data_IF_443195912292
#
_entry.id   IF_443195912292
#
_cell.length_a   1.000
_cell.length_b   1.000
_cell.length_c   1.000
_cell.angle_alpha   90.00
_cell.angle_beta   90.00
_cell.angle_gamma   90.00
#
_symmetry.space_group_name_H-M   'P 1'
#
loop_
_entity.id
_entity.type
_entity.pdbx_description
1 polymer ?
#
# COMPACT_ATOMS: atom_id res chain seq x y z
N UNK A 1 54.57 -29.24 1.77
CA UNK A 1 53.80 -30.17 1.89
C UNK A 1 52.30 -30.03 1.55
N UNK A 2 52.19 -30.09 0.12
CA UNK A 2 50.70 -29.72 -0.42
C UNK A 2 49.79 -30.51 0.03
N UNK A 3 48.39 -30.03 0.33
CA UNK A 3 47.16 -30.88 0.36
C UNK A 3 46.18 -29.93 0.09
N UNK A 4 45.56 -30.05 -1.48
CA UNK A 4 44.87 -30.31 -1.92
C UNK A 4 43.68 -30.41 -1.61
N UNK A 5 42.06 -30.25 -1.36
CA UNK A 5 41.16 -31.07 -1.17
C UNK A 5 40.00 -30.86 -1.89
N UNK A 6 39.84 -31.42 -3.14
CA UNK A 6 38.76 -30.63 -4.26
C UNK A 6 36.84 -31.37 -3.26
N UNK A 7 36.11 -30.70 -3.70
CA UNK A 7 35.19 -30.48 -3.66
C UNK A 7 34.38 -31.19 -4.51
N UNK A 8 33.08 -31.63 -4.14
CA UNK A 8 32.34 -32.40 -5.38
C UNK A 8 31.02 -31.92 -5.99
N UNK A 9 30.93 -32.00 -7.05
CA UNK A 9 29.66 -30.89 -7.91
C UNK A 9 28.46 -32.05 -7.30
N UNK A 10 27.75 -30.89 -6.91
CA UNK A 10 26.31 -31.82 -6.39
C UNK A 10 25.06 -31.42 -7.86
N UNK A 11 24.73 -32.33 -8.75
CA UNK A 11 23.64 -32.34 -9.32
C UNK A 11 22.29 -31.15 -9.09
N UNK A 12 22.25 -30.43 -10.52
CA UNK A 12 20.71 -29.92 -10.74
C UNK A 12 20.21 -31.07 -10.69
N UNK A 13 18.46 -31.01 -10.42
CA UNK A 13 17.20 -31.88 -10.69
C UNK A 13 16.70 -31.07 -11.19
N UNK A 14 15.86 -30.67 -11.86
CA UNK A 14 14.81 -29.59 -12.35
C UNK A 14 13.63 -30.58 -12.38
N UNK A 15 12.90 -30.03 -11.45
CA UNK A 15 11.33 -30.75 -11.77
C UNK A 15 10.57 -29.96 -12.44
N UNK A 16 10.20 -30.44 -13.25
CA UNK A 16 9.03 -29.64 -14.51
C UNK A 16 7.57 -30.14 -13.98
N UNK A 17 7.16 -29.29 -12.97
CA UNK A 17 5.52 -30.59 -13.18
C UNK A 17 4.30 -29.73 -13.81
N UNK A 18 4.13 -30.00 -15.36
CA UNK A 18 3.32 -29.40 -16.14
C UNK A 18 1.73 -30.07 -15.37
N UNK A 19 0.90 -28.85 -15.11
CA UNK A 19 -0.45 -29.20 -14.68
C UNK A 19 -1.46 -28.66 -15.86
N UNK A 20 -1.92 -30.32 -16.32
CA UNK A 20 -2.62 -30.13 -17.57
C UNK A 20 -4.21 -29.94 -17.19
N UNK A 21 -5.10 -28.66 -17.26
CA UNK A 21 -6.41 -28.38 -16.97
C UNK A 21 -7.14 -29.16 -17.95
N UNK A 22 -8.24 -30.00 -17.84
CA UNK A 22 -9.13 -30.53 -18.82
C UNK A 22 -10.32 -29.55 -18.52
N UNK A 23 -10.69 -29.06 -19.79
CA UNK A 23 -11.88 -28.69 -19.86
C UNK A 23 -13.37 -29.77 -20.03
N UNK A 24 -14.11 -29.71 -19.37
CA UNK A 24 -15.49 -30.29 -19.46
C UNK A 24 -16.33 -29.34 -19.58
N UNK A 25 -16.87 -29.57 -21.03
CA UNK A 25 -18.19 -28.62 -21.58
C UNK A 25 -19.22 -30.00 -21.50
N UNK A 26 -20.24 -29.47 -19.90
CA UNK A 26 -21.33 -30.22 -20.15
C UNK A 26 -22.63 -28.99 -21.01
N UNK A 27 -22.63 -29.54 -21.73
CA UNK A 27 -23.97 -29.06 -22.71
C UNK A 27 -25.04 -29.32 -22.23
N UNK A 28 -26.22 -28.31 -21.81
CA UNK A 28 -27.32 -28.96 -21.45
C UNK A 28 -28.61 -27.81 -21.77
N UNK A 29 -29.16 -28.29 -23.02
CA UNK A 29 -30.60 -27.21 -23.42
C UNK A 29 -31.32 -26.85 -22.82
N UNK A 30 -32.02 -26.12 -22.81
CA UNK A 30 -33.39 -26.00 -22.23
C UNK A 30 -34.30 -24.80 -23.33
N UNK A 31 -34.89 -25.76 -23.86
CA UNK A 31 -36.25 -24.99 -25.10
C UNK A 31 -37.22 -24.12 -23.87
N UNK A 32 -37.50 -23.22 -23.67
CA UNK A 32 -38.65 -22.54 -23.20
C UNK A 32 -39.18 -21.75 -24.37
N UNK A 33 -40.53 -22.19 -24.73
CA UNK A 33 -41.31 -21.57 -25.70
C UNK A 33 -42.12 -20.79 -24.89
N UNK A 34 -41.93 -19.84 -26.44
CA UNK A 34 -43.05 -18.25 -26.26
C UNK A 34 -44.35 -17.96 -25.41
N UNK A 35 -44.39 -17.49 -25.24
CA UNK A 35 -46.01 -16.85 -25.00
C UNK A 35 -46.09 -15.16 -25.22
N UNK A 36 -46.87 -14.76 -26.41
CA UNK A 36 -47.38 -13.72 -27.05
C UNK A 36 -47.77 -12.90 -25.73
N UNK A 37 -47.67 -11.97 -25.81
CA UNK A 37 -48.03 -10.37 -24.74
C UNK A 37 -47.88 -9.20 -25.97
N UNK A 38 -49.32 -8.81 -26.01
CA UNK A 38 -49.72 -7.67 -26.88
C UNK A 38 -49.27 -6.31 -26.79
N UNK A 39 -48.41 -5.61 -28.16
CA UNK A 39 -48.00 -4.48 -27.49
C UNK A 39 -49.27 -3.12 -26.81
N UNK A 40 -48.59 -2.61 -26.22
CA UNK A 40 -50.06 -1.32 -26.34
C UNK A 40 -49.30 -0.01 -25.35
N UNK A 41 -49.51 0.62 -26.68
CA UNK A 41 -48.94 2.04 -25.29
C UNK A 41 -48.00 2.86 -25.15
N UNK A 42 -47.21 3.11 -26.45
CA UNK A 42 -46.09 4.22 -26.17
C UNK A 42 -46.67 5.51 -25.99
N UNK A 43 -46.88 5.82 -25.26
CA UNK A 43 -46.97 7.16 -24.59
C UNK A 43 -45.83 8.47 -25.14
N UNK A 44 -45.56 8.99 -26.05
CA UNK A 44 -44.67 10.05 -25.71
C UNK A 44 -44.42 11.23 -24.63
N UNK A 45 -43.32 10.17 -24.62
CA UNK A 45 -42.70 11.65 -23.09
C UNK A 45 -41.82 12.37 -23.92
N UNK A 46 -42.39 14.17 -24.77
CA UNK A 46 -41.87 14.76 -24.99
C UNK A 46 -41.41 15.66 -23.67
N UNK A 47 -40.59 15.58 -22.58
CA UNK A 47 -40.34 16.28 -21.91
C UNK A 47 -38.50 16.68 -22.25
N UNK A 48 -38.04 17.97 -22.25
CA UNK A 48 -36.22 18.02 -22.19
C UNK A 48 -36.17 16.95 -21.02
N UNK A 49 -35.63 16.08 -21.50
CA UNK A 49 -34.24 15.66 -20.47
C UNK A 49 -33.22 16.68 -20.08
N UNK A 50 -33.78 17.21 -18.73
CA UNK A 50 -32.89 17.94 -18.36
C UNK A 50 -31.73 17.08 -17.94
N UNK A 51 -30.85 16.97 -18.21
CA UNK A 51 -29.11 16.31 -18.15
C UNK A 51 -29.15 17.39 -16.68
N UNK A 52 -29.37 16.72 -15.63
CA UNK A 52 -29.25 16.77 -14.06
C UNK A 52 -27.33 16.33 -14.78
N UNK A 53 -26.91 17.46 -15.27
CA UNK A 53 -25.01 18.05 -15.23
C UNK A 53 -24.99 17.19 -13.78
N UNK A 54 -24.44 16.20 -13.04
CA UNK A 54 -24.19 15.82 -11.80
C UNK A 54 -23.00 16.78 -12.04
N UNK A 55 -22.85 17.42 -11.32
CA UNK A 55 -22.00 18.22 -10.66
C UNK A 55 -21.45 17.61 -9.23
N UNK A 56 -20.18 16.79 -10.01
CA UNK A 56 -19.51 16.08 -9.16
C UNK A 56 -19.20 17.35 -7.69
N UNK A 57 -20.59 17.25 -6.93
CA UNK A 57 -19.77 18.23 -5.80
C UNK A 57 -18.28 17.48 -4.91
N UNK A 58 -17.62 17.75 -5.93
CA UNK A 58 -16.26 18.12 -5.19
C UNK A 58 -16.40 18.64 -3.64
N UNK A 59 -17.04 17.70 -2.21
CA UNK A 59 -16.75 18.63 -1.24
C UNK A 59 -14.88 19.19 -0.79
N UNK A 60 -14.45 20.29 -1.81
CA UNK A 60 -13.02 20.71 -0.99
C UNK A 60 -13.12 20.66 0.41
N UNK A 61 -12.73 19.74 0.85
CA UNK A 61 -12.28 19.73 2.51
C UNK A 61 -11.38 21.00 2.22
N UNK A 62 -11.76 22.04 3.13
CA UNK A 62 -11.15 22.80 3.73
C UNK A 62 -9.58 22.53 4.08
N UNK A 63 -8.41 22.80 3.74
CA UNK A 63 -7.24 22.28 4.35
C UNK A 63 -6.74 22.30 6.18
N UNK A 64 -6.75 20.60 6.47
CA UNK A 64 -6.55 21.06 7.76
C UNK A 64 -5.36 21.80 8.19
N UNK A 65 -4.69 22.29 9.22
CA UNK A 65 -3.78 22.53 9.47
C UNK A 65 -2.13 22.29 9.62
N UNK A 66 -2.42 20.37 9.17
CA UNK A 66 -1.46 19.47 8.50
C UNK A 66 -1.85 18.42 7.69
N UNK A 67 -2.40 19.47 7.00
CA UNK A 67 -2.13 19.02 5.21
C UNK A 67 -0.89 18.89 4.52
N UNK A 68 0.09 19.74 5.17
CA UNK A 68 0.80 19.88 4.67
C UNK A 68 2.06 19.07 4.72
N UNK A 69 1.55 18.22 5.79
CA UNK A 69 2.32 16.68 5.82
C UNK A 69 2.20 15.92 4.51
N UNK A 70 1.13 15.27 4.04
CA UNK A 70 0.42 14.63 3.58
C UNK A 70 0.62 15.01 1.94
N UNK A 71 0.77 16.36 1.80
CA UNK A 71 1.64 16.46 0.79
C UNK A 71 3.27 16.36 0.69
N UNK A 72 4.00 16.56 1.77
CA UNK A 72 5.27 16.31 1.57
C UNK A 72 6.03 15.46 0.61
N UNK A 73 6.78 15.49 -0.51
CA UNK A 73 7.41 14.46 -1.35
C UNK A 73 7.42 13.01 -0.54
N UNK A 74 8.29 13.31 0.17
CA UNK A 74 8.91 12.23 1.13
C UNK A 74 8.05 11.14 1.79
N UNK A 75 7.13 12.02 2.38
CA UNK A 75 5.53 10.73 2.68
C UNK A 75 4.74 10.70 1.94
N UNK A 76 4.58 11.54 0.62
CA UNK A 76 4.13 10.87 -0.42
C UNK A 76 4.79 9.84 -1.06
N UNK A 77 6.36 9.71 -1.07
CA UNK A 77 7.23 8.64 -1.37
C UNK A 77 7.29 7.22 -0.89
N UNK A 78 7.25 7.66 0.33
CA UNK A 78 7.17 6.20 1.78
C UNK A 78 5.79 5.55 1.77
N UNK A 79 4.50 6.22 1.80
CA UNK A 79 3.40 5.26 1.64
C UNK A 79 3.36 5.00 0.07
N UNK A 80 3.51 5.71 -0.91
CA UNK A 80 3.32 4.69 -2.32
C UNK A 80 4.24 3.75 -2.45
N UNK A 81 5.25 3.62 -1.60
CA UNK A 81 6.53 2.53 -1.82
C UNK A 81 5.98 1.45 -0.93
N UNK A 82 5.29 1.48 0.33
CA UNK A 82 4.78 1.10 1.06
C UNK A 82 3.58 0.52 0.55
N UNK A 83 2.70 1.34 -0.22
CA UNK A 83 1.88 0.75 -0.75
C UNK A 83 1.74 -0.06 -2.28
N UNK A 84 3.29 -0.03 -2.81
CA UNK A 84 3.49 -0.53 -3.61
C UNK A 84 3.84 -2.11 -3.79
N UNK A 85 4.45 -2.33 -2.17
CA UNK A 85 5.11 -3.59 -1.36
C UNK A 85 4.04 -4.12 -1.01
N UNK A 86 2.78 -3.48 -0.35
CA UNK A 86 1.60 -4.40 0.20
C UNK A 86 0.73 -4.83 -1.12
N UNK A 87 0.60 -4.71 -2.21
CA UNK A 87 0.06 -5.21 -3.41
C UNK A 87 0.55 -5.79 -4.23
N UNK A 88 2.33 -6.03 -3.72
CA UNK A 88 2.93 -7.28 -4.48
C UNK A 88 2.88 -8.40 -3.27
N UNK A 89 2.29 -8.30 -2.06
CA UNK A 89 2.23 -9.56 -1.05
C UNK A 89 0.74 -9.31 -0.44
N UNK A 90 -0.63 -9.01 -2.14
CA UNK A 90 -2.07 -9.34 -2.15
C UNK A 90 -2.56 -8.35 -0.79
N UNK A 91 -2.20 -7.39 -0.38
CA UNK A 91 -2.76 -6.52 0.63
C UNK A 91 -3.25 -4.89 -0.17
N UNK A 92 -4.30 -4.87 0.54
CA UNK A 92 -4.95 -4.17 0.27
C UNK A 92 -4.15 -2.55 1.12
N UNK A 93 -4.41 -1.05 -0.34
CA UNK A 93 -3.40 -0.52 0.11
C UNK A 93 -3.70 0.56 1.12
N UNK A 94 -2.81 0.97 1.81
CA UNK A 94 -3.02 1.82 3.38
C UNK A 94 -3.31 2.83 3.23
N UNK A 95 -4.38 3.89 3.98
CA UNK A 95 -5.06 4.76 4.05
C UNK A 95 -3.92 5.98 5.09
N UNK A 96 -3.27 6.92 4.29
CA UNK A 96 -2.09 8.10 4.53
C UNK A 96 -3.27 8.58 5.84
N UNK A 97 -3.16 8.68 7.10
CA UNK A 97 -3.58 9.34 8.12
C UNK A 97 -2.86 11.27 8.66
N UNK A 98 -3.61 11.88 8.27
CA UNK A 98 -2.96 13.45 8.62
C UNK A 98 -2.33 13.00 10.51
N UNK A 99 -3.34 12.78 10.97
CA UNK A 99 -2.67 12.65 12.85
C UNK A 99 -2.08 11.96 12.85
N UNK A 100 -1.99 10.72 12.37
CA UNK A 100 -0.98 9.58 12.65
C UNK A 100 0.52 10.59 11.99
N UNK A 101 0.52 10.93 10.60
CA UNK A 101 1.90 11.57 10.12
C UNK A 101 2.19 12.69 11.44
N UNK A 102 1.48 13.51 11.98
CA UNK A 102 1.85 14.48 12.95
C UNK A 102 2.21 13.82 13.96
N UNK A 103 1.65 12.59 14.51
CA UNK A 103 2.62 12.20 15.96
C UNK A 103 4.18 11.23 15.14
N UNK A 104 4.22 10.53 14.21
CA UNK A 104 5.27 10.09 13.40
C UNK A 104 6.80 11.86 13.37
N UNK A 105 5.91 12.51 12.85
CA UNK A 105 6.86 13.80 12.98
C UNK A 105 7.37 13.94 13.79
N UNK A 106 6.51 14.38 15.38
CA UNK A 106 6.77 14.92 16.70
C UNK A 106 7.50 14.13 16.47
N UNK A 107 8.14 12.31 16.28
CA UNK A 107 8.61 11.35 17.29
C UNK A 107 10.08 11.54 16.17
N UNK A 108 9.73 11.55 15.18
CA UNK A 108 11.11 12.49 14.13
C UNK A 108 11.60 13.42 14.29
N UNK A 109 10.99 14.27 15.12
CA UNK A 109 11.82 15.75 15.43
C UNK A 109 12.59 15.36 16.97
N UNK A 110 11.95 14.53 17.82
CA UNK A 110 12.64 14.58 19.34
C UNK A 110 13.84 13.31 18.76
N UNK A 111 13.63 12.41 18.22
CA UNK A 111 14.85 11.75 17.91
C UNK A 111 16.41 12.59 16.66
N UNK A 112 15.61 13.53 16.01
CA UNK A 112 16.88 14.38 15.86
C UNK A 112 17.20 15.46 16.22
N UNK A 113 16.22 16.05 17.41
CA UNK A 113 16.78 17.02 18.20
C UNK A 113 17.93 16.27 19.45
N UNK A 114 17.43 15.24 20.09
CA UNK A 114 18.34 14.27 21.18
C UNK A 114 19.14 13.60 20.63
N UNK A 115 19.30 13.47 19.13
CA UNK A 115 20.20 12.04 19.16
C UNK A 115 19.74 10.66 19.58
N UNK A 116 19.10 10.84 20.07
CA UNK A 116 18.33 9.35 20.71
C UNK A 116 17.71 8.79 19.33
N UNK A 117 17.85 7.17 19.21
CA UNK A 117 17.16 6.79 18.36
C UNK A 117 16.83 5.03 18.86
N UNK A 118 15.29 5.56 19.48
CA UNK A 118 14.48 4.84 20.04
C UNK A 118 12.96 4.50 19.81
N UNK A 119 12.37 3.67 19.73
CA UNK A 119 10.72 3.75 19.83
C UNK A 119 9.94 4.46 20.43
N UNK A 120 8.98 5.11 19.96
CA UNK A 120 8.19 6.01 21.03
C UNK A 120 7.36 5.40 22.03
N UNK A 121 6.47 5.98 23.00
CA UNK A 121 5.36 5.23 23.55
C UNK A 121 4.10 5.55 22.74
N UNK A 122 3.97 5.85 21.36
CA UNK A 122 2.58 6.26 20.93
C UNK A 122 1.90 4.63 20.91
N UNK A 123 0.41 4.58 20.64
CA UNK A 123 -0.30 3.55 20.70
C UNK A 123 -0.42 3.12 19.38
N UNK A 124 0.68 2.98 18.32
CA UNK A 124 0.73 2.34 17.80
C UNK A 124 1.90 1.34 17.36
N UNK A 125 1.79 0.56 15.84
CA UNK A 125 2.69 -0.34 15.65
C UNK A 125 3.48 0.58 14.95
N UNK A 126 5.00 0.54 15.32
CA UNK A 126 6.26 1.69 14.90
C UNK A 126 7.31 1.25 14.52
N UNK A 127 7.64 1.45 13.21
CA UNK A 127 8.78 1.72 12.66
C UNK A 127 9.64 2.35 12.43
N UNK A 128 10.92 2.55 12.76
CA UNK A 128 11.55 3.72 12.51
C UNK A 128 13.25 3.57 11.65
N UNK A 129 13.70 3.83 10.92
CA UNK A 129 14.90 4.04 10.29
C UNK A 129 16.04 4.91 10.25
N UNK A 130 17.49 4.96 10.69
CA UNK A 130 18.39 6.49 10.35
C UNK A 130 19.17 6.10 9.70
N UNK A 131 19.69 7.21 8.75
CA UNK A 131 21.04 7.66 8.41
C UNK A 131 20.88 7.07 6.80
N UNK A 132 19.74 6.54 6.05
CA UNK A 132 19.55 6.24 4.60
C UNK A 132 19.17 7.44 3.95
N UNK A 133 19.25 7.75 3.12
CA UNK A 133 19.51 9.26 2.56
C UNK A 133 17.99 10.01 1.91
N UNK A 134 16.99 8.52 1.64
CA UNK A 134 16.18 8.68 0.40
C UNK A 134 14.78 7.76 0.86
N UNK A 135 13.49 7.69 0.85
CA UNK A 135 12.47 6.94 1.82
C UNK A 135 12.26 5.54 1.08
N UNK A 136 13.02 5.63 -0.08
CA UNK A 136 12.98 4.57 -0.69
C UNK A 136 13.99 3.49 -0.29
N UNK A 137 15.12 4.05 0.19
CA UNK A 137 16.22 3.04 0.92
C UNK A 137 15.54 2.91 2.34
N UNK A 138 14.77 3.83 3.16
CA UNK A 138 14.21 3.46 4.26
C UNK A 138 13.28 1.93 3.89
N UNK A 139 12.63 2.37 2.91
CA UNK A 139 11.35 1.01 2.89
C UNK A 139 11.90 -0.17 2.38
N UNK A 140 12.98 -0.14 1.79
CA UNK A 140 13.96 -1.43 1.82
C UNK A 140 14.40 -1.66 3.03
N UNK A 141 15.07 -1.30 3.95
CA UNK A 141 15.41 -1.37 5.26
C UNK A 141 14.34 -1.96 5.85
N UNK A 142 13.06 -1.71 5.89
CA UNK A 142 12.01 -1.84 7.04
C UNK A 142 11.71 -3.66 6.35
N UNK A 143 11.82 -3.55 4.97
CA UNK A 143 11.49 -5.07 4.29
C UNK A 143 12.44 -5.80 4.76
N UNK A 144 13.35 -5.21 4.55
CA UNK A 144 14.19 -6.63 5.25
C UNK A 144 14.50 -6.64 6.35
N UNK A 145 14.05 -5.77 7.60
CA UNK A 145 13.89 -6.68 9.08
C UNK A 145 12.22 -7.46 9.09
N UNK A 146 12.05 -8.30 9.61
CA UNK A 146 11.09 -9.37 9.88
C UNK A 146 10.02 -8.62 10.90
N UNK A 147 10.57 -7.95 11.90
CA UNK A 147 9.22 -7.14 12.64
C UNK A 147 8.91 -5.88 11.65
N UNK A 148 9.49 -4.89 11.28
CA UNK A 148 9.40 -3.75 10.32
C UNK A 148 8.69 -4.21 9.51
N UNK A 149 8.77 -5.42 9.00
CA UNK A 149 8.06 -5.70 7.68
C UNK A 149 6.84 -6.15 7.61
N UNK A 150 6.42 -6.77 9.04
CA UNK A 150 5.00 -7.42 9.81
C UNK A 150 4.51 -6.07 9.94
N UNK A 151 4.93 -5.20 10.35
CA UNK A 151 3.62 -3.67 10.96
C UNK A 151 3.55 -3.59 9.47
N UNK A 152 4.75 -3.18 8.62
CA UNK A 152 4.30 -2.35 7.11
C UNK A 152 3.20 -3.59 6.35
N UNK A 153 3.11 -4.74 7.12
CA UNK A 153 1.65 -5.86 6.26
C UNK A 153 0.74 -5.73 7.36
N UNK A 154 0.42 -4.77 8.24
CA UNK A 154 -0.68 -4.41 9.39
C UNK A 154 -1.37 -3.41 9.27
N UNK A 155 -2.49 -3.35 9.77
CA UNK A 155 -3.49 -2.29 9.56
C UNK A 155 -3.51 -1.91 8.11
N UNK A 156 -4.89 -0.94 8.41
CA UNK A 156 -5.58 -0.07 7.56
C UNK A 156 -4.83 1.40 7.42
N UNK A 157 -4.27 2.29 7.73
CA UNK A 157 -4.09 3.62 7.91
C UNK A 157 -2.36 3.40 8.69
N UNK A 158 -2.07 4.49 8.07
CA UNK A 158 -0.62 4.83 8.08
C UNK A 158 -0.30 6.46 8.17
N UNK A 159 0.61 6.58 9.28
CA UNK A 159 1.47 7.80 9.40
C UNK A 159 2.89 8.12 9.26
N UNK A 160 3.19 8.55 8.12
CA UNK A 160 5.41 8.45 8.25
C UNK A 160 5.52 10.39 8.71
N UNK A 161 6.27 10.21 9.09
CA UNK A 161 7.63 11.46 9.25
C UNK A 161 8.98 11.22 9.25
N UNK A 162 9.76 12.36 9.06
CA UNK A 162 11.03 12.64 8.81
C UNK A 162 11.96 13.99 9.31
N UNK A 163 13.00 13.71 9.98
CA UNK A 163 13.31 14.85 10.30
C UNK A 163 15.37 14.70 10.19
N UNK A 164 15.70 15.71 9.48
CA UNK A 164 17.35 15.85 9.00
C UNK A 164 18.57 16.09 10.49
N UNK A 165 19.24 15.41 10.38
CA UNK A 165 20.47 15.97 12.03
C UNK A 165 21.39 15.69 10.93
N UNK A 166 22.45 17.24 11.11
CA UNK A 166 23.67 16.77 10.31
C UNK A 166 23.28 16.00 9.02
N UNK A 167 22.62 16.29 8.13
CA UNK A 167 22.47 15.49 7.02
C UNK A 167 21.77 13.71 7.00
N UNK A 168 21.52 13.30 8.10
CA UNK A 168 20.65 12.19 8.11
C UNK A 168 19.88 12.21 8.80
N UNK A 169 18.64 11.94 7.91
CA UNK A 169 17.21 11.77 8.34
C UNK A 169 17.08 10.49 9.52
N UNK A 170 16.45 11.06 10.66
CA UNK A 170 15.24 10.04 10.74
C UNK A 170 13.63 9.76 10.33
N UNK A 171 14.16 8.27 9.95
CA UNK A 171 12.28 7.83 9.18
C UNK A 171 11.45 7.25 10.18
N UNK A 172 10.11 7.48 10.91
CA UNK A 172 9.16 7.10 11.49
C UNK A 172 7.77 6.86 10.44
N UNK A 173 7.99 5.24 10.64
CA UNK A 173 6.08 4.95 10.34
C UNK A 173 5.10 3.94 11.33
N UNK A 174 3.81 5.01 11.21
CA UNK A 174 3.07 4.29 12.56
C UNK A 174 2.42 3.94 11.80
N UNK A 175 1.47 2.43 12.40
CA UNK A 175 0.16 1.57 11.43
C UNK A 175 -0.35 1.41 12.36
N UNK A 176 -1.73 1.44 11.69
CA UNK A 176 -3.26 1.16 13.00
C UNK A 176 -3.72 -0.10 12.04
#
# INVERSE_FOLDING_TARGET
MLRTTLLPLARRLALTTRFLVAAVCLSMGHTCRGDDQPADALLPVNGPIETVRAEKIILEKKPGPHDWLIKNENIVRLVTQTNQHRARMGMAPLELDTTMCLDAQHHANWMAATGAFQHSSLPYLEIIFHGVPTPEAAVQGWIASPAHHAHMLSGTRVGFGYQLRGGYPYWVGVFR
#
